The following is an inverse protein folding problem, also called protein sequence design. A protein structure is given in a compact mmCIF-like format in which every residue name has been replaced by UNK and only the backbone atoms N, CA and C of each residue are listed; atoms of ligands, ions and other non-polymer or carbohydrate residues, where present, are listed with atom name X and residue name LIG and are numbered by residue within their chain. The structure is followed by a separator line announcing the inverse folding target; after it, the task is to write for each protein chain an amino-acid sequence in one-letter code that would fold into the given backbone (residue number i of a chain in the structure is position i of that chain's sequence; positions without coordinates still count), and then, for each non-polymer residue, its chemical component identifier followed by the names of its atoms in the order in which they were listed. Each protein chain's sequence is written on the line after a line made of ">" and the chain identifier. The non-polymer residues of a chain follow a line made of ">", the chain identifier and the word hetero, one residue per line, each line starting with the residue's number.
data_IF_142322742640
#
_entry.id   IF_142322742640
#
_cell.length_a   1.000
_cell.length_b   1.000
_cell.length_c   1.000
_cell.angle_alpha   90.00
_cell.angle_beta   90.00
_cell.angle_gamma   90.00
#
_symmetry.space_group_name_H-M   'P 1'
#
loop_
_entity.id
_entity.type
_entity.pdbx_description
1 polymer ?
#
# COMPACT_ATOMS: atom_id res chain seq x y z
N UNK A 1 39.04 -27.40 -16.30
CA UNK A 1 39.30 -27.02 -15.42
C UNK A 1 38.01 -26.36 -14.95
N UNK A 2 38.03 -27.36 -13.31
CA UNK A 2 36.16 -26.95 -12.58
C UNK A 2 36.70 -25.79 -11.53
N UNK A 3 35.95 -25.27 -11.33
CA UNK A 3 36.22 -23.87 -10.38
C UNK A 3 35.54 -24.39 -9.26
N UNK A 4 35.95 -24.79 -8.18
CA UNK A 4 35.69 -25.43 -7.22
C UNK A 4 35.15 -24.24 -6.33
N UNK A 5 33.45 -23.71 -6.26
CA UNK A 5 33.70 -22.93 -5.36
C UNK A 5 33.01 -23.27 -3.89
N UNK A 6 33.80 -22.75 -3.38
CA UNK A 6 34.25 -23.37 -2.21
C UNK A 6 33.02 -22.30 -0.97
N UNK A 7 32.28 -23.11 -0.23
CA UNK A 7 31.45 -21.91 0.90
C UNK A 7 31.58 -20.86 1.47
N UNK A 8 33.13 -20.78 2.07
CA UNK A 8 34.19 -19.69 2.28
C UNK A 8 34.17 -18.76 1.77
N UNK A 9 34.13 -18.93 -0.03
CA UNK A 9 34.41 -17.71 -0.54
C UNK A 9 32.92 -16.69 -1.06
N UNK A 10 31.98 -17.82 -0.98
CA UNK A 10 30.46 -17.34 -1.18
C UNK A 10 30.32 -16.11 -0.19
N UNK A 11 30.49 -16.56 1.39
CA UNK A 11 30.49 -15.49 2.30
C UNK A 11 30.76 -14.19 1.74
N UNK A 12 32.73 -14.54 1.96
CA UNK A 12 33.11 -13.05 1.61
C UNK A 12 32.51 -11.91 -0.03
N UNK A 13 32.39 -12.61 -0.67
CA UNK A 13 31.71 -11.98 -1.74
C UNK A 13 30.43 -11.27 -1.26
N UNK A 14 29.32 -11.87 -0.72
CA UNK A 14 28.26 -11.24 -0.19
C UNK A 14 28.37 -10.40 1.20
N UNK A 15 29.53 -9.72 1.37
CA UNK A 15 29.88 -9.17 2.46
C UNK A 15 30.21 -7.65 2.07
N UNK A 16 30.26 -7.86 0.51
CA UNK A 16 31.54 -6.76 -0.37
C UNK A 16 30.15 -5.90 -0.87
N UNK A 17 28.98 -6.58 -1.10
CA UNK A 17 27.71 -6.43 -1.25
C UNK A 17 26.52 -5.76 -0.78
N UNK A 18 27.44 -5.58 0.79
CA UNK A 18 26.03 -4.63 1.53
C UNK A 18 26.46 -3.43 1.76
N UNK A 19 26.96 -2.54 1.01
CA UNK A 19 27.20 -1.13 1.50
C UNK A 19 27.18 -0.31 0.16
N UNK A 20 26.85 -0.63 -0.94
CA UNK A 20 26.54 0.30 -1.80
C UNK A 20 25.03 0.43 -2.33
N UNK A 21 24.53 0.34 -1.54
CA UNK A 21 22.75 0.85 -1.32
C UNK A 21 22.28 1.93 -1.12
N UNK A 22 22.66 3.23 -0.67
CA UNK A 22 21.85 4.13 -0.35
C UNK A 22 22.10 5.14 -1.67
N UNK A 23 21.03 5.01 -2.32
CA UNK A 23 20.42 5.98 -3.08
C UNK A 23 20.14 5.38 -4.32
N UNK A 24 19.30 4.29 -4.90
CA UNK A 24 19.13 4.03 -6.31
C UNK A 24 17.59 2.96 -6.66
N UNK A 25 16.69 3.76 -6.51
CA UNK A 25 15.33 2.64 -6.36
C UNK A 25 15.04 1.54 -7.23
N UNK A 26 16.42 0.99 -7.65
CA UNK A 26 16.57 -0.19 -8.09
C UNK A 26 16.55 -1.37 -7.56
N UNK A 27 16.03 -1.97 -6.80
CA UNK A 27 15.97 -3.09 -6.17
C UNK A 27 14.50 -4.09 -6.81
N UNK A 28 14.35 -3.63 -8.39
CA UNK A 28 13.56 -4.63 -8.57
C UNK A 28 13.76 -6.30 -8.53
N UNK A 29 13.49 -6.35 -6.88
CA UNK A 29 14.00 -7.81 -6.57
C UNK A 29 13.04 -8.76 -7.31
N UNK A 30 13.76 -9.77 -7.95
CA UNK A 30 13.51 -11.14 -8.11
C UNK A 30 12.14 -11.71 -7.25
N UNK A 31 11.18 -11.52 -7.45
CA UNK A 31 9.91 -12.32 -7.03
C UNK A 31 8.60 -11.61 -6.92
N UNK A 32 8.75 -9.85 -7.21
CA UNK A 32 7.18 -9.74 -7.26
C UNK A 32 6.49 -10.65 -8.07
N UNK A 33 5.06 -10.90 -7.37
CA UNK A 33 3.73 -11.76 -8.09
C UNK A 33 3.77 -10.79 -9.34
N UNK A 34 3.95 -11.51 -10.46
CA UNK A 34 2.98 -10.52 -11.34
C UNK A 34 1.74 -9.91 -11.26
N UNK A 35 1.17 -10.59 -10.01
CA UNK A 35 -0.49 -10.00 -9.86
C UNK A 35 -0.36 -8.94 -8.52
N UNK A 36 0.93 -8.89 -8.10
CA UNK A 36 1.14 -7.84 -6.60
C UNK A 36 2.19 -7.07 -6.84
N UNK A 37 2.10 -5.52 -6.87
CA UNK A 37 2.94 -4.61 -7.11
C UNK A 37 2.54 -3.53 -5.69
N UNK A 38 4.28 -3.57 -5.68
CA UNK A 38 4.08 -2.56 -4.15
C UNK A 38 5.03 -1.17 -4.14
N UNK A 39 5.01 -0.09 -3.58
CA UNK A 39 5.69 1.05 -3.94
C UNK A 39 5.32 1.83 -2.18
N UNK A 40 6.24 3.28 -2.68
CA UNK A 40 5.95 4.69 -1.30
C UNK A 40 4.59 5.43 -2.17
N UNK A 41 4.33 6.62 -1.27
CA UNK A 41 3.81 7.46 -1.84
C UNK A 41 4.34 7.98 -2.88
N UNK A 42 3.31 8.54 -3.83
CA UNK A 42 4.17 8.65 -5.25
C UNK A 42 4.30 7.75 -6.07
N UNK A 43 4.42 6.73 -5.91
CA UNK A 43 4.75 5.37 -7.18
C UNK A 43 3.79 5.12 -7.66
N UNK A 44 4.01 5.12 -9.05
CA UNK A 44 2.59 4.75 -9.85
C UNK A 44 3.18 2.53 -10.18
N UNK A 45 2.10 1.83 -9.80
CA UNK A 45 1.75 0.86 -9.85
C UNK A 45 1.04 0.45 -11.17
N UNK A 46 1.73 -0.67 -11.96
CA UNK A 46 1.09 -0.56 -13.35
C UNK A 46 0.43 -1.94 -12.78
N UNK A 47 -0.96 -2.25 -12.67
CA UNK A 47 -1.52 -3.83 -12.73
C UNK A 47 -3.24 -3.65 -13.24
N UNK A 48 -3.38 -4.05 -14.45
CA UNK A 48 -4.89 -3.32 -15.70
C UNK A 48 -4.62 -1.76 -15.41
N UNK A 49 -4.21 -1.34 -15.22
CA UNK A 49 -3.94 0.38 -15.01
C UNK A 49 -2.88 0.71 -14.63
N UNK A 50 -2.57 2.19 -14.29
CA UNK A 50 -1.49 2.45 -13.45
C UNK A 50 -2.18 3.83 -12.45
N UNK A 51 -1.99 3.28 -11.44
CA UNK A 51 -2.39 3.69 -9.88
C UNK A 51 -1.30 4.28 -9.02
N UNK A 52 -1.99 5.29 -8.59
CA UNK A 52 -0.80 6.01 -7.75
C UNK A 52 -1.32 6.46 -6.70
N UNK A 53 -0.69 6.39 -5.39
CA UNK A 53 -1.31 7.20 -4.35
C UNK A 53 -0.39 8.57 -4.29
N UNK A 54 -1.07 9.52 -4.78
CA UNK A 54 -0.22 11.21 -4.90
C UNK A 54 0.55 11.52 -3.30
N UNK A 55 -0.91 11.44 -2.23
CA UNK A 55 -0.07 12.00 -1.05
C UNK A 55 -0.97 10.97 -0.07
N UNK A 56 -0.73 11.26 1.47
CA UNK A 56 -1.52 10.51 2.56
C UNK A 56 -1.06 11.42 3.21
N UNK A 57 -2.26 11.59 4.55
CA UNK A 57 -1.70 12.56 5.68
C UNK A 57 -3.26 12.18 6.69
N UNK A 58 -2.48 12.24 7.73
CA UNK A 58 -3.13 12.06 9.10
C UNK A 58 -4.15 13.45 9.04
N UNK A 59 -5.14 13.63 10.21
CA UNK A 59 -5.39 15.07 10.77
C UNK A 59 -4.93 15.47 11.60
N UNK A 60 -4.25 14.83 12.18
CA UNK A 60 -3.66 15.69 13.91
C UNK A 60 -2.09 14.35 13.59
N UNK A 61 -1.36 15.10 14.59
CA UNK A 61 0.20 14.93 14.99
C UNK A 61 -0.38 13.08 15.44
N UNK A 62 0.21 11.95 15.08
CA UNK A 62 0.62 10.59 15.97
C UNK A 62 1.03 10.85 17.56
N UNK A 63 0.73 10.06 18.61
CA UNK A 63 1.46 10.29 19.60
C UNK A 63 1.98 8.93 20.11
N UNK A 64 2.61 8.46 20.90
CA UNK A 64 3.38 7.02 21.84
C UNK A 64 2.44 6.31 21.80
N UNK A 65 1.38 6.30 22.51
CA UNK A 65 -0.08 5.72 21.83
C UNK A 65 -0.97 6.15 21.09
N UNK A 66 -1.45 4.60 20.63
CA UNK A 66 -2.36 4.58 19.41
C UNK A 66 -3.76 4.98 19.71
N UNK A 67 -3.60 6.04 18.90
CA UNK A 67 -5.32 7.35 19.49
C UNK A 67 -5.89 7.38 17.62
N UNK A 68 -7.11 7.71 17.72
CA UNK A 68 -8.20 7.65 16.79
C UNK A 68 -7.88 8.69 15.55
N UNK A 69 -7.45 8.35 14.81
CA UNK A 69 -7.09 9.71 13.71
C UNK A 69 -8.18 9.36 12.30
N UNK A 70 -7.98 10.35 11.48
CA UNK A 70 -8.49 10.33 9.98
C UNK A 70 -7.55 10.18 9.26
N UNK A 71 -7.16 9.30 8.23
CA UNK A 71 -6.46 9.22 7.21
C UNK A 71 -6.64 9.63 6.28
N UNK A 72 -6.41 10.29 5.15
CA UNK A 72 -6.62 11.34 4.00
C UNK A 72 -5.83 10.77 2.94
N UNK A 73 -6.30 9.85 1.69
CA UNK A 73 -5.31 9.60 0.77
C UNK A 73 -5.66 10.16 -0.53
N UNK A 74 -4.78 11.24 -0.94
CA UNK A 74 -5.23 11.15 -2.37
C UNK A 74 -4.55 10.59 -3.74
N UNK A 75 -5.43 9.75 -4.70
CA UNK A 75 -5.51 8.91 -5.55
C UNK A 75 -5.53 9.02 -7.09
N UNK A 76 -4.67 8.89 -7.70
CA UNK A 76 -5.19 9.48 -9.42
C UNK A 76 -4.91 8.04 -9.97
N UNK A 77 -5.98 7.44 -10.19
CA UNK A 77 -6.00 6.03 -11.10
C UNK A 77 -6.37 6.27 -12.68
N UNK A 78 -5.84 5.67 -13.77
CA UNK A 78 -5.58 5.17 -15.29
C UNK A 78 -5.87 3.97 -15.54
N UNK A 79 -7.04 3.71 -16.03
CA UNK A 79 -7.39 2.69 -16.58
C UNK A 79 -6.91 2.24 -17.48
N UNK A 80 -6.32 1.04 -17.87
CA UNK A 80 -5.57 0.55 -19.20
C UNK A 80 -6.38 -1.04 -19.99
N UNK A 81 -7.12 -1.19 -18.85
CA UNK A 81 -8.27 -2.59 -19.36
C UNK A 81 -8.87 -2.24 -20.34
N UNK A 82 -9.07 -3.21 -21.39
CA UNK A 82 -10.35 -3.50 -21.94
C UNK A 82 -11.63 -3.41 -21.47
N UNK A 83 -11.89 -3.96 -20.24
CA UNK A 83 -13.07 -4.38 -19.31
C UNK A 83 -13.74 -3.30 -18.89
N UNK A 84 -12.41 -2.02 -18.55
CA UNK A 84 -13.01 -1.16 -17.65
C UNK A 84 -12.36 -1.14 -16.01
N UNK A 85 -12.40 -0.51 -15.78
CA UNK A 85 -12.98 -0.75 -14.00
C UNK A 85 -14.14 0.05 -12.92
N UNK A 86 -14.38 -0.80 -12.33
CA UNK A 86 -15.25 0.08 -11.25
C UNK A 86 -14.64 0.09 -10.22
N UNK A 87 -14.70 1.53 -9.87
CA UNK A 87 -13.92 2.14 -8.68
C UNK A 87 -14.67 2.47 -7.23
N UNK A 88 -15.16 1.72 -6.32
CA UNK A 88 -16.19 1.71 -5.31
C UNK A 88 -15.25 1.68 -4.18
N UNK A 89 -15.95 1.80 -2.57
CA UNK A 89 -14.70 1.91 -1.32
C UNK A 89 -14.36 0.23 -0.94
N UNK A 90 -15.51 -0.86 -1.61
CA UNK A 90 -14.50 -1.81 -1.55
C UNK A 90 -12.96 -2.31 -2.38
N UNK A 91 -12.95 -1.89 -3.11
CA UNK A 91 -11.66 -1.64 -4.09
C UNK A 91 -10.56 -1.57 -2.93
N UNK A 92 -10.58 -0.67 -2.09
CA UNK A 92 -9.69 -0.80 -0.78
C UNK A 92 -9.47 -0.66 0.34
N UNK A 93 -8.36 -1.67 0.84
CA UNK A 93 -8.38 -1.61 2.28
C UNK A 93 -7.24 -1.16 3.11
N UNK A 94 -7.23 -0.90 4.46
CA UNK A 94 -6.51 -0.48 5.21
C UNK A 94 -5.65 -1.41 6.07
N UNK A 95 -4.30 -1.43 5.95
CA UNK A 95 -3.86 -2.10 7.23
C UNK A 95 -2.83 -1.44 8.20
N UNK A 96 -3.12 -1.08 9.41
CA UNK A 96 -2.13 -0.50 10.30
C UNK A 96 -1.38 -1.34 11.03
N UNK A 97 -0.19 -2.06 10.88
CA UNK A 97 1.37 -2.74 11.55
C UNK A 97 1.61 -2.09 12.89
N UNK A 98 1.50 -2.53 14.16
CA UNK A 98 1.91 -1.65 15.04
C UNK A 98 3.35 -1.93 15.07
N UNK A 99 4.02 -0.85 15.39
CA UNK A 99 5.76 -1.00 15.52
C UNK A 99 6.39 -2.16 16.25
N UNK A 100 5.25 -2.27 17.68
CA UNK A 100 5.60 -3.23 18.44
C UNK A 100 4.69 -4.25 17.80
N UNK A 101 5.44 -5.56 17.31
CA UNK A 101 5.40 -6.49 17.10
C UNK A 101 4.62 -7.30 17.75
N UNK A 102 4.76 -7.29 19.19
CA UNK A 102 3.54 -8.17 19.99
C UNK A 102 1.85 -7.64 19.57
N UNK A 103 1.92 -6.70 19.11
CA UNK A 103 0.35 -6.33 18.84
C UNK A 103 -0.53 -6.87 17.39
N UNK A 104 -1.13 -6.74 17.65
CA UNK A 104 -2.06 -7.36 15.78
C UNK A 104 -2.40 -6.19 15.11
N UNK A 105 -2.16 -6.80 13.82
CA UNK A 105 -2.63 -6.24 12.76
C UNK A 105 -4.17 -5.97 12.61
N UNK A 106 -4.33 -4.42 12.32
CA UNK A 106 -5.24 -3.48 12.48
C UNK A 106 -5.76 -3.78 10.98
N UNK A 107 -7.26 -3.90 10.38
CA UNK A 107 -7.60 -3.89 9.18
C UNK A 107 -9.32 -3.41 9.16
N UNK A 108 -8.76 -2.16 7.99
CA UNK A 108 -9.93 -0.85 7.78
C UNK A 108 -10.74 -1.32 6.37
N UNK A 109 -11.67 -1.60 6.03
CA UNK A 109 -12.73 -1.72 4.91
C UNK A 109 -13.88 -1.39 4.57
N UNK A 110 -14.72 -1.55 3.51
CA UNK A 110 -15.82 -0.43 3.18
C UNK A 110 -16.78 -1.20 4.28
N UNK A 111 -16.72 -2.03 4.44
CA UNK A 111 -17.72 -3.29 5.56
C UNK A 111 -17.23 -3.33 6.75
N UNK A 112 -17.07 -2.52 7.28
CA UNK A 112 -16.52 -2.59 9.07
C UNK A 112 -18.03 -2.15 9.81
N UNK A 113 -18.66 -3.69 10.12
CA UNK A 113 -19.69 -3.62 10.82
C UNK A 113 -19.57 -3.44 12.39
N UNK A 114 -18.26 -3.51 12.92
CA UNK A 114 -17.59 -3.22 14.01
C UNK A 114 -17.31 -1.74 14.80
N UNK A 115 -17.84 -1.07 13.77
CA UNK A 115 -17.53 0.62 14.36
C UNK A 115 -16.28 1.21 14.56
N UNK A 116 -15.30 0.18 14.09
CA UNK A 116 -14.12 0.45 13.83
C UNK A 116 -13.66 0.78 12.17
N UNK A 117 -14.01 2.30 11.87
CA UNK A 117 -13.55 3.28 11.36
C UNK A 117 -14.05 2.69 9.98
N UNK A 118 -14.79 3.41 9.10
CA UNK A 118 -14.89 3.44 7.23
C UNK A 118 -14.09 3.60 6.71
N UNK A 119 -14.02 2.93 5.44
CA UNK A 119 -13.29 3.15 4.06
C UNK A 119 -14.34 4.05 3.23
N UNK A 120 -13.81 5.30 3.00
CA UNK A 120 -15.31 5.66 2.19
C UNK A 120 -14.07 6.42 0.90
N UNK A 121 -14.98 7.10 -0.35
CA UNK A 121 -14.23 7.50 -1.48
C UNK A 121 -15.07 9.38 -1.82
N UNK A 122 -14.15 9.64 -1.89
CA UNK A 122 -15.03 11.36 -2.11
C UNK A 122 -16.22 11.09 -3.90
N UNK A 123 -15.74 10.23 -4.43
CA UNK A 123 -16.27 10.20 -5.64
C UNK A 123 -16.49 8.33 -5.81
N UNK A 124 -17.49 7.90 -5.73
CA UNK A 124 -18.11 6.59 -5.73
C UNK A 124 -18.77 6.16 -6.70
N UNK A 125 -18.80 4.82 -7.23
CA UNK A 125 -19.17 4.08 -7.99
C UNK A 125 -18.57 4.69 -9.81
N UNK A 126 -17.62 5.23 -10.00
CA UNK A 126 -17.11 5.49 -10.83
C UNK A 126 -16.87 4.52 -11.72
N UNK A 127 -17.20 4.27 -13.44
CA UNK A 127 -16.82 3.11 -14.42
C UNK A 127 -15.82 4.27 -14.93
N UNK A 128 -14.65 3.46 -14.92
CA UNK A 128 -13.65 4.29 -15.84
C UNK A 128 -13.45 2.83 -17.11
N UNK A 129 -13.46 3.54 -18.06
CA UNK A 129 -13.50 2.87 -19.68
C UNK A 129 -11.93 2.89 -19.41
N UNK A 130 -11.85 2.05 -20.98
CA UNK A 130 -9.89 2.29 -21.16
C UNK A 130 -9.57 3.58 -21.18
N UNK A 131 -8.45 4.29 -21.32
CA UNK A 131 -7.46 5.04 -21.11
C UNK A 131 -8.56 6.35 -20.53
N UNK A 132 -9.37 6.07 -19.72
CA UNK A 132 -10.39 6.70 -19.02
C UNK A 132 -9.18 7.16 -17.63
N UNK A 133 -9.22 8.45 -16.72
CA UNK A 133 -8.11 8.62 -15.24
C UNK A 133 -9.87 9.25 -14.56
N UNK A 134 -9.23 8.69 -13.08
CA UNK A 134 -10.47 9.28 -11.93
C UNK A 134 -9.23 9.84 -10.98
N UNK A 135 -9.24 11.00 -10.50
CA UNK A 135 -8.46 11.44 -9.10
C UNK A 135 -9.48 11.50 -7.82
N UNK A 136 -9.41 10.49 -7.10
CA UNK A 136 -10.15 10.58 -5.91
C UNK A 136 -9.88 10.54 -4.86
N UNK A 137 -10.44 10.82 -3.92
CA UNK A 137 -9.97 10.54 -2.13
C UNK A 137 -10.28 9.67 -1.67
N UNK A 138 -9.69 8.78 -0.91
CA UNK A 138 -9.66 7.40 -0.28
C UNK A 138 -9.32 8.39 1.39
N UNK A 139 -11.34 8.02 2.67
CA UNK A 139 -11.04 8.55 3.76
C UNK A 139 -11.11 7.53 4.28
N UNK A 140 -10.45 7.01 5.51
CA UNK A 140 -10.59 6.17 6.26
C UNK A 140 -10.73 6.98 8.25
N UNK A 141 -11.70 6.67 8.39
CA UNK A 141 -12.08 7.16 10.18
C UNK A 141 -11.98 6.44 10.64
N UNK A 142 -11.81 6.76 12.26
CA UNK A 142 -11.45 6.01 13.65
C UNK A 142 -10.20 5.43 13.16
N UNK A 143 -9.46 5.64 12.45
CA UNK A 143 -7.79 4.73 12.14
C UNK A 143 -7.25 4.52 13.54
N UNK A 144 -6.86 3.44 14.07
CA UNK A 144 -5.85 3.47 15.39
C UNK A 144 -4.73 3.62 15.05
N UNK A 145 -3.42 5.11 15.07
CA UNK A 145 -2.19 4.72 14.89
C UNK A 145 -1.14 5.31 16.29
N UNK A 146 0.04 4.88 16.40
CA UNK A 146 1.13 5.56 16.62
C UNK A 146 1.89 5.84 16.04
N UNK A 147 2.86 6.86 16.67
CA UNK A 147 4.32 7.15 16.39
C UNK A 147 5.08 5.36 16.30
N UNK A 148 6.05 5.18 14.48
CA UNK A 148 6.27 4.88 14.13
C UNK A 148 5.50 3.02 13.62
N UNK A 149 4.39 3.42 13.79
CA UNK A 149 3.59 2.32 13.20
C UNK A 149 3.62 2.54 11.70
N UNK A 150 3.48 1.16 10.94
CA UNK A 150 3.55 1.47 9.58
C UNK A 150 2.07 1.18 9.04
N UNK A 151 1.81 1.83 8.25
CA UNK A 151 -0.05 1.86 7.23
C UNK A 151 0.37 1.53 6.26
N UNK A 152 -0.41 0.28 5.44
CA UNK A 152 -0.44 -0.04 4.12
C UNK A 152 -1.62 -0.13 3.58
N UNK A 153 -1.89 1.00 2.67
CA UNK A 153 -3.10 1.19 2.26
C UNK A 153 -2.86 0.16 0.30
N UNK A 154 -4.23 -0.78 0.54
CA UNK A 154 -4.45 -2.04 -0.68
C UNK A 154 -5.50 -1.42 -1.51
N UNK A 155 -5.17 -1.66 -3.04
CA UNK A 155 -5.87 -1.34 -4.02
C UNK A 155 -6.34 -2.44 -4.83
N UNK A 156 -7.31 -3.52 -5.02
CA UNK A 156 -7.62 -3.87 -5.58
C UNK A 156 -8.12 -3.74 -7.31
N UNK A 157 -7.87 -3.53 -8.10
CA UNK A 157 -8.81 -3.19 -9.66
C UNK A 157 -9.54 -4.44 -9.64
N UNK A 158 -9.93 -4.81 -9.19
CA UNK A 158 -11.57 -5.89 -9.04
C UNK A 158 -11.57 -6.56 -7.86
N UNK A 159 -12.32 -5.90 -6.97
CA UNK A 159 -12.75 -5.58 -5.72
C UNK A 159 -13.55 -7.81 -5.70
N UNK A 160 -13.28 -8.26 -4.18
CA UNK A 160 -13.48 -9.84 -4.40
C UNK A 160 -15.02 -10.00 -4.22
N UNK A 161 -15.76 -9.72 -5.27
CA UNK A 161 -17.90 -9.97 -5.13
C UNK A 161 -17.86 -11.22 -4.94
N UNK A 162 -17.01 -12.21 -4.41
CA UNK A 162 -17.54 -13.14 -3.68
C UNK A 162 -16.65 -14.41 -2.76
N UNK A 163 -16.97 -14.93 -1.64
CA UNK A 163 -15.47 -15.68 -1.41
C UNK A 163 -15.49 -17.10 -2.21
N UNK A 164 -14.00 -17.34 -3.04
CA UNK A 164 -14.03 -18.35 -3.40
C UNK A 164 -13.11 -18.03 -4.93
N UNK A 165 -13.40 -17.19 -5.33
CA UNK A 165 -12.60 -16.47 -6.95
C UNK A 165 -10.96 -16.26 -6.01
N UNK A 166 -10.17 -17.20 -6.12
CA UNK A 166 -8.55 -17.17 -5.97
C UNK A 166 -7.86 -16.15 -6.66
N UNK A 167 -8.58 -15.55 -7.97
CA UNK A 167 -7.78 -14.83 -9.04
C UNK A 167 -7.62 -13.57 -8.67
N UNK A 168 -8.80 -13.21 -8.25
CA UNK A 168 -9.28 -11.53 -7.70
C UNK A 168 -8.45 -11.15 -6.41
N UNK A 169 -8.37 -12.50 -5.79
CA UNK A 169 -7.54 -12.44 -4.09
C UNK A 169 -5.91 -11.95 -4.35
N UNK A 170 -5.44 -11.85 -5.03
CA UNK A 170 -4.01 -11.84 -5.86
C UNK A 170 -3.59 -10.95 -6.99
N UNK A 171 -4.92 -10.17 -7.05
CA UNK A 171 -4.23 -9.00 -8.10
C UNK A 171 -4.24 -7.85 -7.34
N UNK A 172 -3.30 -7.09 -6.68
CA UNK A 172 -3.48 -5.71 -5.96
C UNK A 172 -2.05 -4.91 -6.04
N UNK A 173 -2.73 -3.71 -6.07
CA UNK A 173 -1.43 -2.57 -5.20
C UNK A 173 -1.49 -2.17 -4.09
N UNK A 174 0.22 -2.37 -3.77
CA UNK A 174 0.15 -1.92 -1.99
C UNK A 174 1.23 -0.62 -1.95
N UNK A 175 0.59 0.40 -1.38
CA UNK A 175 1.76 1.60 -0.86
C UNK A 175 1.55 1.39 0.80
N UNK A 176 3.15 1.44 0.96
CA UNK A 176 3.56 1.42 2.27
C UNK A 176 4.04 2.57 2.60
N UNK A 177 3.74 2.94 3.95
CA UNK A 177 3.98 4.47 4.77
C UNK A 177 4.76 4.29 6.20
N UNK A 178 5.17 4.77 6.93
CA UNK A 178 5.56 4.85 8.17
C UNK A 178 5.05 6.27 8.98
N UNK A 179 4.48 6.12 10.09
CA UNK A 179 4.15 7.29 10.47
C UNK A 179 4.99 7.42 11.71
N UNK A 180 5.28 9.02 11.23
CA UNK A 180 6.32 9.96 12.32
C UNK A 180 5.85 10.92 12.89
N UNK A 181 6.10 11.05 13.64
CA UNK A 181 5.65 12.35 14.48
C UNK A 181 6.37 13.70 14.83
N UNK A 182 7.62 13.42 14.31
CA UNK A 182 8.51 14.33 14.07
C UNK A 182 8.47 15.01 12.79
N UNK A 183 7.63 14.81 12.06
CA UNK A 183 7.39 15.46 10.70
C UNK A 183 6.61 16.83 10.58
N UNK A 184 6.46 17.91 11.09
CA UNK A 184 5.47 18.99 11.51
C UNK A 184 4.45 19.44 10.45
N UNK A 185 4.39 18.89 8.98
CA UNK A 185 2.89 19.18 8.30
C UNK A 185 3.04 17.91 7.57
N UNK A 186 3.98 16.72 7.53
CA UNK A 186 3.21 15.21 6.78
C UNK A 186 3.84 14.15 7.90
N UNK A 187 2.45 13.28 8.28
CA UNK A 187 2.96 12.82 9.33
C UNK A 187 3.27 11.20 8.80
N UNK A 188 3.07 11.07 7.46
CA UNK A 188 3.74 9.96 6.59
C UNK A 188 4.44 9.65 5.45
N UNK A 189 5.57 8.63 5.61
CA UNK A 189 6.85 8.96 4.57
C UNK A 189 6.75 7.66 4.01
#
# INVERSE_FOLDING_TARGET
>A
MSLEFNRRSFLKYSAAAAVAVAGSSLLVGCGEDEYQKTGKIGSTLKLMGAFKLESAKLDSAPTATAADKTLTCNFSLKCTSKYGLNIVPANFQVEVTPKDSSKTVTTYHAYNTDGTGGVSLSNSNNYLKKDESLDTVLKVTNIKVADGDTIKVKFWPRPQASEGSQAYTRAFCTWSMTVDSATATTYLK
#
